data_IF_799117655400
#
_entry.id   IF_799117655400
#
_cell.length_a   1.000
_cell.length_b   1.000
_cell.length_c   1.000
_cell.angle_alpha   90.00
_cell.angle_beta   90.00
_cell.angle_gamma   90.00
#
_symmetry.space_group_name_H-M   'P 1'
#
loop_
_entity.id
_entity.type
_entity.pdbx_description
1 polymer ?
#
# COMPACT_ATOMS: atom_id res chain seq x y z
N UNK A 1 -20.77 21.71 -11.22
CA UNK A 1 -22.12 20.59 -10.90
C UNK A 1 -21.31 19.29 -10.64
N UNK A 2 -21.30 18.95 -9.12
CA UNK A 2 -21.05 17.43 -8.71
C UNK A 2 -21.62 16.74 -9.66
N UNK A 3 -20.83 15.85 -10.47
CA UNK A 3 -21.40 15.06 -11.42
C UNK A 3 -21.03 13.19 -10.50
N UNK A 4 -21.92 13.28 -9.55
CA UNK A 4 -22.06 11.44 -9.29
C UNK A 4 -23.46 11.57 -8.50
N UNK A 5 -24.09 10.37 -8.73
CA UNK A 5 -25.67 10.16 -8.67
C UNK A 5 -24.97 9.56 -7.01
N UNK A 6 -25.62 10.07 -6.11
CA UNK A 6 -25.36 9.15 -4.71
C UNK A 6 -25.62 7.82 -4.62
N UNK A 7 -24.91 7.25 -4.02
CA UNK A 7 -25.61 5.60 -4.08
C UNK A 7 -27.03 5.23 -3.09
N UNK A 8 -27.33 4.46 -4.00
CA UNK A 8 -28.79 4.06 -3.55
C UNK A 8 -28.78 3.16 -2.29
N UNK A 9 -29.04 4.20 -1.50
CA UNK A 9 -28.86 3.72 0.04
C UNK A 9 -30.48 2.55 0.31
N UNK A 10 -29.77 1.33 0.32
CA UNK A 10 -30.95 0.03 0.64
C UNK A 10 -30.73 0.64 2.40
N UNK A 11 -31.66 -0.32 3.04
CA UNK A 11 -31.88 -0.65 3.82
C UNK A 11 -31.04 -1.41 5.34
N UNK A 12 -29.77 -2.04 4.61
CA UNK A 12 -28.78 -2.65 4.61
C UNK A 12 -27.18 -2.49 4.37
N UNK A 13 -27.34 -0.89 3.81
CA UNK A 13 -26.00 -0.70 2.98
C UNK A 13 -24.98 -0.14 4.10
N UNK A 14 -24.22 -0.45 4.94
CA UNK A 14 -23.01 -0.51 6.08
C UNK A 14 -23.15 0.73 6.96
N UNK A 15 -23.72 0.60 7.83
CA UNK A 15 -24.08 1.44 8.68
C UNK A 15 -23.53 3.13 8.46
N UNK A 16 -24.71 4.04 7.94
CA UNK A 16 -24.89 5.36 8.30
C UNK A 16 -24.60 5.77 9.59
N UNK A 17 -24.72 4.53 11.14
CA UNK A 17 -24.26 5.20 12.00
C UNK A 17 -22.29 4.93 12.34
N UNK A 18 -21.73 4.30 11.65
CA UNK A 18 -19.94 4.48 11.70
C UNK A 18 -19.90 5.83 11.29
N UNK A 19 -18.71 5.72 12.14
CA UNK A 19 -17.89 6.76 12.08
C UNK A 19 -16.64 6.55 12.32
N UNK A 20 -15.84 6.54 11.06
CA UNK A 20 -14.61 5.97 10.99
C UNK A 20 -13.51 7.30 11.53
N UNK A 21 -12.58 7.22 12.28
CA UNK A 21 -11.31 7.76 12.91
C UNK A 21 -11.52 9.49 11.93
N UNK A 22 -11.20 8.90 10.68
CA UNK A 22 -10.90 10.25 9.87
C UNK A 22 -11.94 11.17 9.59
N UNK A 23 -13.21 9.85 9.94
CA UNK A 23 -14.87 10.91 9.79
C UNK A 23 -14.98 11.49 11.04
N UNK A 24 -14.45 11.47 12.15
CA UNK A 24 -14.64 11.62 13.46
C UNK A 24 -13.81 13.47 13.54
N UNK A 25 -12.65 13.03 13.41
CA UNK A 25 -11.83 14.84 12.60
C UNK A 25 -12.40 15.28 11.91
N UNK A 26 -12.46 14.89 11.11
CA UNK A 26 -13.81 15.71 9.78
C UNK A 26 -15.16 16.62 10.20
N UNK A 27 -15.54 15.58 11.19
CA UNK A 27 -16.98 16.01 11.78
C UNK A 27 -16.41 17.42 12.66
N UNK A 28 -15.36 16.88 13.54
CA UNK A 28 -14.91 17.99 14.64
C UNK A 28 -14.87 19.04 14.17
N UNK A 29 -14.00 19.19 13.33
CA UNK A 29 -13.69 20.72 12.30
C UNK A 29 -14.80 21.57 11.95
N UNK A 30 -15.67 20.43 10.67
CA UNK A 30 -16.67 20.97 10.08
C UNK A 30 -17.86 19.70 10.03
N UNK A 31 -18.69 19.49 11.08
CA UNK A 31 -19.93 19.37 10.68
C UNK A 31 -20.73 18.70 9.07
N UNK A 32 -20.96 20.38 9.02
CA UNK A 32 -21.53 20.10 7.48
C UNK A 32 -20.64 19.52 6.32
N UNK A 33 -19.08 20.03 5.99
CA UNK A 33 -18.65 19.24 5.26
C UNK A 33 -18.46 17.80 5.39
N UNK A 34 -19.03 17.29 6.34
CA UNK A 34 -18.36 16.04 7.01
C UNK A 34 -20.03 15.22 6.79
N UNK A 35 -20.85 16.14 6.48
CA UNK A 35 -22.42 15.90 6.09
C UNK A 35 -22.11 15.46 4.81
N UNK A 36 -22.41 16.89 3.98
CA UNK A 36 -21.95 16.57 2.47
C UNK A 36 -20.94 15.95 1.78
N UNK A 37 -20.10 15.28 2.44
CA UNK A 37 -19.13 14.70 1.53
C UNK A 37 -19.61 13.02 1.93
N UNK A 38 -20.10 12.34 3.15
CA UNK A 38 -20.25 11.35 3.97
C UNK A 38 -21.44 10.94 3.86
N UNK A 39 -22.59 11.91 3.83
CA UNK A 39 -24.25 11.52 3.66
C UNK A 39 -24.72 11.96 2.48
N UNK A 40 -24.17 12.55 2.14
CA UNK A 40 -24.68 13.81 0.18
C UNK A 40 -23.81 12.29 -0.50
N UNK A 41 -22.44 11.75 -0.25
CA UNK A 41 -21.55 11.71 -1.63
C UNK A 41 -20.93 12.57 -2.52
N UNK A 42 -21.19 13.58 -2.26
CA UNK A 42 -20.77 14.53 -3.01
C UNK A 42 -19.27 14.63 -2.90
N UNK A 43 -18.09 15.09 -3.76
CA UNK A 43 -16.72 14.83 -3.66
C UNK A 43 -16.18 16.03 -3.90
N UNK A 44 -15.15 16.34 -4.17
CA UNK A 44 -14.09 17.82 -3.83
C UNK A 44 -13.30 16.65 -5.48
N UNK A 45 -13.05 18.11 -5.83
CA UNK A 45 -11.87 18.07 -7.11
C UNK A 45 -10.79 16.85 -6.46
N UNK A 46 -10.65 15.85 -7.01
CA UNK A 46 -9.15 15.28 -6.74
C UNK A 46 -8.01 15.69 -6.97
N UNK A 47 -6.89 16.18 -6.13
CA UNK A 47 -5.43 16.49 -5.99
C UNK A 47 -4.61 15.16 -6.79
N UNK A 48 -4.04 15.50 -7.22
CA UNK A 48 -2.87 15.18 -7.87
C UNK A 48 -1.51 14.01 -7.14
N UNK A 49 -1.70 14.64 -5.91
CA UNK A 49 -1.04 14.21 -4.61
C UNK A 49 -1.68 13.49 -3.97
N UNK A 50 -3.14 13.34 -3.90
CA UNK A 50 -3.46 11.93 -3.24
C UNK A 50 -3.79 11.17 -3.63
N UNK A 51 -3.83 11.14 -5.39
CA UNK A 51 -3.85 9.58 -6.29
C UNK A 51 -2.63 9.25 -6.06
N UNK A 52 -1.31 10.28 -6.10
CA UNK A 52 0.34 9.71 -5.91
C UNK A 52 0.20 8.66 -4.80
N UNK A 53 -0.52 9.31 -3.70
CA UNK A 53 -0.38 9.03 -2.22
C UNK A 53 -0.56 7.53 -1.86
N UNK A 54 -2.01 7.53 -2.80
CA UNK A 54 -2.70 6.24 -2.84
C UNK A 54 -1.62 4.91 -3.49
N UNK A 55 -1.18 5.61 -4.77
CA UNK A 55 -0.36 4.40 -5.59
C UNK A 55 0.44 4.16 -4.49
N UNK A 56 1.57 5.13 -3.91
CA UNK A 56 2.94 5.32 -2.88
C UNK A 56 2.94 3.71 -1.96
N UNK A 57 1.71 4.37 -1.67
CA UNK A 57 0.97 3.41 -0.17
C UNK A 57 0.97 2.20 -0.35
N UNK A 58 0.52 1.86 -1.66
CA UNK A 58 0.25 0.27 -2.42
C UNK A 58 1.83 -0.19 -2.80
N UNK A 59 2.55 0.70 -3.44
CA UNK A 59 3.70 0.32 -4.15
C UNK A 59 4.89 -0.22 -2.60
N UNK A 60 4.89 0.64 -1.70
CA UNK A 60 5.50 0.69 -0.28
C UNK A 60 4.99 -0.97 0.38
N UNK A 61 3.53 -0.57 0.55
CA UNK A 61 3.31 -2.51 0.94
C UNK A 61 3.63 -3.38 0.12
N UNK A 62 3.59 -3.39 -1.05
CA UNK A 62 4.32 -4.23 -2.06
C UNK A 62 5.94 -4.38 -2.03
N UNK A 63 7.03 -3.72 -1.64
CA UNK A 63 8.12 -3.45 -1.15
C UNK A 63 8.15 -4.56 -0.03
N UNK A 64 7.50 -3.76 0.51
CA UNK A 64 7.18 -4.46 2.32
C UNK A 64 6.95 -6.40 2.07
N UNK A 65 6.52 -6.85 1.19
CA UNK A 65 5.95 -8.15 1.29
C UNK A 65 7.03 -8.92 0.55
N UNK A 66 8.12 -8.22 -0.04
CA UNK A 66 9.46 -8.30 -0.45
C UNK A 66 9.64 -9.38 0.24
N UNK A 67 10.45 -10.44 0.22
CA UNK A 67 11.45 -11.30 1.11
C UNK A 67 12.54 -12.33 0.47
N UNK A 68 13.91 -11.61 1.17
CA UNK A 68 15.27 -12.00 0.76
C UNK A 68 15.34 -13.98 1.19
N UNK A 69 14.51 -14.29 1.68
CA UNK A 69 14.44 -16.04 1.42
C UNK A 69 13.71 -16.66 0.78
N UNK A 70 13.04 -15.59 -0.25
CA UNK A 70 11.99 -16.31 -0.89
C UNK A 70 12.77 -15.80 -2.90
N UNK A 71 11.96 -16.21 -3.93
CA UNK A 71 12.64 -15.93 -5.29
C UNK A 71 11.80 -14.33 -5.36
N UNK A 72 12.98 -13.47 -5.89
CA UNK A 72 13.29 -11.90 -6.21
C UNK A 72 13.51 -11.87 -7.63
N UNK A 73 12.78 -10.62 -8.06
CA UNK A 73 13.36 -10.13 -9.14
C UNK A 73 14.53 -9.08 -9.07
N UNK A 74 15.96 -8.81 -9.65
CA UNK A 74 16.86 -8.63 -9.35
C UNK A 74 16.67 -7.12 -9.40
N UNK A 75 16.88 -5.55 -8.86
CA UNK A 75 16.61 -4.53 -9.06
C UNK A 75 15.08 -4.00 -9.38
N UNK A 76 13.93 -4.98 -9.46
CA UNK A 76 12.87 -5.20 -9.75
C UNK A 76 11.96 -5.27 -8.94
N UNK A 77 10.78 -4.36 -8.53
CA UNK A 77 9.63 -4.74 -7.70
C UNK A 77 8.90 -5.40 -7.92
N UNK A 78 8.38 -6.98 -7.21
CA UNK A 78 7.30 -7.86 -7.50
C UNK A 78 5.80 -6.88 -8.16
N UNK A 79 6.04 -5.76 -6.62
CA UNK A 79 4.39 -5.02 -7.10
C UNK A 79 4.57 -4.55 -8.61
N UNK A 80 5.77 -4.08 -8.76
CA UNK A 80 5.80 -3.60 -10.51
C UNK A 80 5.36 -4.45 -11.34
N UNK A 81 5.91 -5.71 -11.30
CA UNK A 81 6.00 -6.68 -12.09
C UNK A 81 4.57 -7.33 -12.12
N UNK A 82 3.85 -7.39 -10.85
CA UNK A 82 2.53 -8.00 -10.98
C UNK A 82 1.73 -7.08 -11.40
N UNK A 83 1.97 -5.55 -11.66
CA UNK A 83 0.83 -5.09 -12.31
C UNK A 83 1.20 -5.40 -13.45
N UNK A 84 2.18 -6.19 -14.21
CA UNK A 84 1.99 -5.88 -15.67
C UNK A 84 2.06 -7.17 -16.26
N UNK A 85 1.42 -8.29 -15.06
CA UNK A 85 1.64 -9.73 -15.31
C UNK A 85 2.95 -10.34 -15.98
N UNK A 86 3.87 -9.75 -15.52
CA UNK A 86 5.20 -10.07 -15.78
C UNK A 86 6.27 -10.55 -14.47
N UNK A 87 6.43 -11.68 -14.63
CA UNK A 87 7.19 -12.28 -13.45
C UNK A 87 8.77 -13.13 -14.02
N UNK A 88 8.45 -12.65 -15.17
CA UNK A 88 9.71 -13.62 -16.23
C UNK A 88 11.42 -13.21 -14.91
N UNK A 89 11.83 -13.80 -14.80
CA UNK A 89 13.71 -13.72 -14.56
C UNK A 89 13.84 -14.07 -12.82
N UNK A 90 12.36 -14.74 -12.04
CA UNK A 90 12.22 -14.76 -10.75
C UNK A 90 13.48 -15.55 -10.48
N UNK A 91 14.32 -15.35 -9.16
CA UNK A 91 15.87 -16.29 -9.03
C UNK A 91 15.39 -16.11 -7.27
N UNK A 92 16.75 -16.97 -7.11
CA UNK A 92 17.03 -17.05 -6.16
C UNK A 92 18.00 -15.36 -5.29
N UNK A 93 17.15 -15.30 -3.90
CA UNK A 93 17.90 -13.80 -3.82
C UNK A 93 19.22 -14.60 -2.68
N UNK A 94 20.06 -13.07 -2.96
CA UNK A 94 20.85 -13.35 -2.13
C UNK A 94 20.36 -13.48 -0.58
N UNK A 95 21.27 -13.68 0.55
CA UNK A 95 20.65 -14.07 2.48
C UNK A 95 21.26 -12.86 2.44
N UNK A 96 21.03 -11.68 2.77
CA UNK A 96 21.40 -10.21 3.62
C UNK A 96 21.90 -11.12 4.80
N UNK A 97 23.05 -10.86 5.25
CA UNK A 97 24.01 -10.90 6.35
C UNK A 97 24.08 -9.82 7.71
N UNK A 98 23.61 -8.48 7.05
CA UNK A 98 23.35 -7.30 7.80
C UNK A 98 21.94 -6.56 7.59
N UNK A 99 21.47 -5.51 8.74
CA UNK A 99 20.49 -4.32 8.33
C UNK A 99 20.78 -3.56 7.26
N UNK A 100 22.23 -3.82 6.89
CA UNK A 100 22.36 -2.86 6.16
C UNK A 100 22.42 -3.55 4.68
N UNK A 101 23.00 -4.76 4.91
CA UNK A 101 22.85 -5.42 3.29
C UNK A 101 21.22 -5.63 3.06
N UNK A 102 20.09 -5.56 3.59
CA UNK A 102 18.68 -5.27 3.59
C UNK A 102 18.15 -4.83 2.74
N UNK A 103 18.74 -3.07 3.58
CA UNK A 103 18.29 -2.09 3.00
C UNK A 103 19.01 -1.78 1.82
N UNK A 104 20.29 -2.12 1.00
CA UNK A 104 20.75 -1.86 -0.07
C UNK A 104 19.55 -3.19 -0.92
N UNK A 105 19.63 -4.20 -0.09
CA UNK A 105 18.80 -5.23 -1.54
C UNK A 105 17.31 -4.48 -1.57
N UNK A 106 16.49 -4.27 -0.19
CA UNK A 106 15.07 -3.80 -1.08
C UNK A 106 15.34 -1.89 -1.45
N UNK A 107 16.35 -1.55 -1.34
CA UNK A 107 16.34 -0.44 -2.40
C UNK A 107 16.89 -0.52 -3.53
N UNK A 108 17.35 -1.37 -4.33
CA UNK A 108 17.85 -1.82 -5.18
C UNK A 108 16.17 -1.89 -6.17
N UNK A 109 15.34 -1.80 -5.53
CA UNK A 109 14.10 -1.97 -6.37
C UNK A 109 13.28 -0.78 -6.26
N UNK A 110 13.29 0.15 -5.27
CA UNK A 110 12.62 1.32 -5.37
C UNK A 110 12.64 2.40 -6.58
N UNK A 111 13.57 2.48 -7.68
CA UNK A 111 13.69 3.02 -8.89
C UNK A 111 12.36 2.43 -9.67
N UNK A 112 12.37 1.25 -9.57
CA UNK A 112 11.33 0.27 -10.84
C UNK A 112 9.90 0.56 -10.47
N UNK A 113 10.02 0.24 -8.71
CA UNK A 113 8.45 0.82 -8.01
C UNK A 113 7.72 2.13 -8.19
N UNK A 114 8.90 3.49 -8.21
CA UNK A 114 8.87 4.92 -8.42
C UNK A 114 8.58 5.28 -9.49
N UNK A 115 8.86 4.38 -10.76
CA UNK A 115 8.81 4.84 -12.37
C UNK A 115 7.30 4.05 -11.95
N UNK A 116 6.80 2.53 -11.65
CA UNK A 116 5.54 2.20 -11.97
C UNK A 116 4.74 2.83 -11.05
N UNK A 117 4.50 3.82 -10.05
CA UNK A 117 4.00 4.42 -9.24
C UNK A 117 3.58 5.32 -10.19
N UNK A 118 4.51 6.45 -11.13
CA UNK A 118 4.08 7.61 -11.71
C UNK A 118 3.37 7.35 -12.67
N UNK A 119 3.73 5.72 -13.36
CA UNK A 119 2.62 5.84 -14.83
C UNK A 119 1.44 4.87 -14.72
N UNK A 120 1.20 4.10 -13.04
CA UNK A 120 -0.36 4.04 -12.44
C UNK A 120 -0.98 5.30 -12.25
N UNK A 121 -0.45 6.37 -11.37
CA UNK A 121 -0.69 7.89 -10.95
C UNK A 121 -1.29 8.45 -11.91
N UNK A 122 -0.91 8.40 -13.10
CA UNK A 122 -0.96 9.13 -14.46
C UNK A 122 -2.29 8.72 -14.94
N UNK A 123 -2.09 7.63 -15.16
CA UNK A 123 -3.58 6.78 -15.71
C UNK A 123 -4.72 6.89 -14.67
N UNK A 124 -4.41 6.49 -13.16
CA UNK A 124 -5.51 7.07 -12.00
C UNK A 124 -6.29 8.58 -12.51
N UNK A 125 -5.11 9.37 -12.44
CA UNK A 125 -5.27 10.76 -12.44
C UNK A 125 -6.16 11.12 -13.65
N UNK A 126 -5.69 10.58 -14.94
CA UNK A 126 -6.59 10.98 -16.18
C UNK A 126 -8.12 10.70 -16.37
N UNK A 127 -8.54 9.46 -15.46
CA UNK A 127 -9.85 8.90 -15.52
C UNK A 127 -10.55 9.82 -13.92
N UNK A 128 -10.02 11.10 -13.64
CA UNK A 128 -10.45 11.41 -12.19
C UNK A 128 -11.46 12.67 -13.30
N UNK A 129 -13.01 11.72 -12.86
CA UNK A 129 -14.28 12.62 -13.34
C UNK A 129 -14.03 14.05 -13.14
N UNK A 130 -13.38 14.68 -11.84
CA UNK A 130 -13.00 16.13 -11.69
C UNK A 130 -11.65 16.68 -10.82
N UNK A 131 -10.94 17.87 -11.81
CA UNK A 131 -9.64 17.65 -11.18
C UNK A 131 -9.95 19.29 -10.51
N UNK A 132 -8.58 19.47 -9.49
CA UNK A 132 -8.13 20.55 -9.44
C UNK A 132 -7.64 21.54 -9.79
N UNK A 133 -7.66 22.78 -10.14
CA UNK A 133 -6.78 23.72 -11.02
C UNK A 133 -5.20 23.88 -10.05
N UNK A 134 -5.57 23.90 -8.91
CA UNK A 134 -4.49 24.45 -8.09
C UNK A 134 -3.13 23.58 -8.70
N UNK A 135 -2.86 22.62 -9.01
CA UNK A 135 -1.88 21.52 -9.43
C UNK A 135 -2.41 20.59 -10.45
N UNK A 136 -1.36 20.40 -11.24
CA UNK A 136 -1.40 19.69 -12.49
C UNK A 136 -0.14 17.92 -12.13
N UNK A 137 -0.58 17.07 -12.78
CA UNK A 137 -0.01 15.82 -13.29
C UNK A 137 2.12 15.74 -13.17
N UNK A 138 1.63 16.86 -13.92
CA UNK A 138 3.74 17.21 -14.22
C UNK A 138 4.05 17.77 -12.95
N UNK A 139 3.83 18.11 -11.71
CA UNK A 139 4.75 18.56 -10.36
C UNK A 139 4.61 17.06 -9.70
N UNK A 140 4.39 16.15 -10.16
CA UNK A 140 4.71 14.69 -9.86
C UNK A 140 5.64 14.00 -9.91
N UNK A 141 6.60 13.92 -9.41
CA UNK A 141 8.06 13.69 -9.84
C UNK A 141 8.82 12.12 -9.23
N UNK A 142 9.13 11.54 -10.44
CA UNK A 142 10.01 9.96 -10.15
C UNK A 142 10.85 10.12 -8.60
N UNK A 143 11.55 11.19 -8.70
CA UNK A 143 12.54 11.43 -7.61
C UNK A 143 11.84 11.66 -6.16
N UNK A 144 11.07 12.15 -6.26
CA UNK A 144 9.93 12.54 -4.88
C UNK A 144 9.03 11.44 -4.13
N UNK A 145 8.91 10.60 -5.49
CA UNK A 145 7.96 8.98 -5.28
C UNK A 145 9.36 8.10 -4.52
N UNK A 146 10.63 7.86 -4.94
CA UNK A 146 12.03 7.11 -4.74
C UNK A 146 12.01 7.77 -3.18
N UNK A 147 12.24 9.16 -2.80
CA UNK A 147 12.19 9.36 -1.39
C UNK A 147 11.11 8.91 -0.35
N UNK A 148 9.37 9.13 -1.00
CA UNK A 148 8.73 8.40 -0.41
C UNK A 148 8.81 7.00 0.18
N UNK A 149 9.32 6.37 -0.54
CA UNK A 149 9.67 4.91 -0.69
C UNK A 149 10.40 4.92 0.15
N UNK A 150 12.02 5.05 -0.03
CA UNK A 150 13.06 5.09 1.33
C UNK A 150 12.44 5.47 2.41
N UNK A 151 11.89 6.43 2.14
CA UNK A 151 11.23 7.00 4.06
C UNK A 151 10.51 5.88 4.44
N UNK A 152 10.08 5.17 3.84
CA UNK A 152 8.26 4.42 4.26
C UNK A 152 9.31 2.82 4.78
N UNK A 153 10.37 2.10 4.11
CA UNK A 153 11.65 1.39 3.99
C UNK A 153 12.48 1.42 4.82
N UNK A 154 13.11 2.76 5.50
CA UNK A 154 13.78 3.04 6.88
C UNK A 154 12.63 3.26 8.02
N UNK A 155 11.44 3.56 7.89
CA UNK A 155 10.75 3.48 8.85
C UNK A 155 10.62 2.30 9.27
N UNK A 156 9.94 1.23 8.50
CA UNK A 156 10.08 0.01 8.73
C UNK A 156 11.02 -0.85 9.08
N UNK A 157 12.06 -0.52 8.72
CA UNK A 157 13.28 -1.17 8.84
C UNK A 157 13.67 -0.63 10.36
N UNK A 158 13.37 0.61 11.13
CA UNK A 158 13.60 0.44 12.51
C UNK A 158 12.72 -0.40 13.32
N UNK A 159 11.44 -0.77 12.75
CA UNK A 159 10.74 -1.82 13.48
C UNK A 159 11.75 -3.36 13.56
N UNK A 160 12.25 -3.37 12.41
CA UNK A 160 12.95 -5.11 12.02
C UNK A 160 14.27 -4.44 13.10
N UNK A 161 14.93 -3.61 13.15
CA UNK A 161 15.67 -3.47 13.88
C UNK A 161 15.29 -3.54 15.40
N UNK A 162 14.69 -3.00 15.84
CA UNK A 162 14.17 -2.96 17.31
C UNK A 162 13.59 -4.71 17.82
N UNK A 163 12.58 -5.29 17.28
CA UNK A 163 12.53 -6.69 16.85
C UNK A 163 13.69 -7.49 17.18
N UNK A 164 14.82 -7.11 16.19
CA UNK A 164 15.99 -8.00 16.26
C UNK A 164 16.53 -7.89 17.82
N UNK A 165 16.53 -6.46 17.57
CA UNK A 165 17.56 -6.39 19.37
C UNK A 165 16.55 -6.98 20.35
N UNK A 166 15.04 -7.02 20.09
CA UNK A 166 14.27 -7.93 21.46
C UNK A 166 14.35 -8.99 21.09
N UNK A 167 15.46 -9.74 20.69
CA UNK A 167 15.24 -11.05 20.37
C UNK A 167 14.28 -11.84 19.56
N UNK A 168 13.50 -10.84 18.56
CA UNK A 168 12.80 -11.59 17.91
C UNK A 168 11.37 -11.68 18.51
N UNK A 169 11.42 -11.42 19.92
CA UNK A 169 9.73 -11.52 20.33
C UNK A 169 9.75 -13.12 20.91
N UNK A 170 8.56 -13.44 21.53
CA UNK A 170 8.19 -14.55 22.45
C UNK A 170 8.54 -15.76 21.67
N UNK A 171 7.50 -15.78 20.63
CA UNK A 171 6.97 -16.64 19.43
C UNK A 171 8.08 -17.14 18.48
N UNK A 172 9.64 -16.33 18.60
CA UNK A 172 10.65 -16.77 17.74
C UNK A 172 10.96 -18.47 17.74
N UNK A 173 10.90 -19.49 18.74
CA UNK A 173 11.44 -20.18 18.53
C UNK A 173 9.95 -21.24 17.94
N UNK A 174 9.29 -21.19 17.83
CA UNK A 174 8.25 -21.57 17.47
C UNK A 174 8.02 -21.68 15.99
N UNK A 175 8.19 -20.02 15.18
CA UNK A 175 8.38 -19.77 14.39
C UNK A 175 9.77 -20.47 13.76
N UNK A 176 11.03 -20.70 14.13
CA UNK A 176 12.24 -21.55 13.51
C UNK A 176 11.95 -23.13 13.59
N UNK A 177 10.83 -23.78 14.12
CA UNK A 177 10.94 -24.85 14.17
C UNK A 177 9.50 -25.64 13.26
N UNK A 178 8.52 -24.36 13.19
CA UNK A 178 7.75 -24.89 12.56
C UNK A 178 6.89 -24.16 11.62
N UNK A 179 7.51 -22.81 11.34
CA UNK A 179 7.33 -21.53 10.54
C UNK A 179 6.17 -20.52 10.61
N UNK A 180 5.61 -19.65 10.52
CA UNK A 180 4.99 -18.67 11.14
C UNK A 180 3.48 -19.00 11.67
N UNK A 181 3.83 -18.57 13.13
CA UNK A 181 2.56 -19.16 14.09
C UNK A 181 1.46 -18.72 13.81
N UNK A 182 0.82 -17.55 13.38
CA UNK A 182 -0.28 -16.93 13.11
C UNK A 182 -1.39 -17.88 12.07
N UNK A 183 -2.26 -17.79 12.20
CA UNK A 183 -3.48 -18.53 11.52
C UNK A 183 -3.72 -17.91 10.27
N UNK A 184 -3.46 -16.79 10.15
CA UNK A 184 -3.17 -15.62 9.28
C UNK A 184 -1.69 -15.25 9.02
N UNK A 185 -1.17 -15.86 8.31
CA UNK A 185 0.74 -15.27 8.06
C UNK A 185 0.50 -13.61 7.72
N UNK A 186 2.06 -13.42 7.95
CA UNK A 186 2.70 -11.92 7.73
C UNK A 186 2.52 -12.13 5.74
N UNK A 187 1.76 -11.20 5.01
CA UNK A 187 2.04 -11.39 3.26
C UNK A 187 3.03 -11.12 2.74
N UNK A 188 3.62 -12.17 2.16
CA UNK A 188 4.55 -12.21 1.11
C UNK A 188 4.04 -12.82 -0.44
N UNK A 189 5.00 -11.90 -1.16
CA UNK A 189 4.85 -12.58 -2.89
C UNK A 189 4.98 -14.30 -3.31
N UNK A 190 5.46 -14.89 -2.42
CA UNK A 190 5.98 -15.99 -2.69
C UNK A 190 4.42 -16.97 -1.61
N UNK A 191 3.87 -16.65 -0.97
CA UNK A 191 2.71 -17.13 -0.37
C UNK A 191 1.69 -16.69 -1.01
N UNK A 192 0.44 -18.26 -0.74
CA UNK A 192 -0.92 -17.90 -0.94
C UNK A 192 -1.41 -17.18 -0.12
N UNK A 193 -2.54 -16.22 -0.81
CA UNK A 193 -2.71 -14.93 0.14
C UNK A 193 -4.10 -16.02 1.44
N UNK A 194 -3.87 -15.89 2.32
CA UNK A 194 -4.45 -16.30 3.33
C UNK A 194 -6.01 -15.45 4.16
N UNK A 195 -7.09 -16.32 3.85
CA UNK A 195 -8.14 -15.42 4.16
C UNK A 195 -8.32 -15.22 5.76
N UNK A 196 -8.67 -14.24 6.31
CA UNK A 196 -9.25 -14.60 7.75
C UNK A 196 -10.35 -15.47 8.08
N UNK A 197 -11.12 -15.13 7.49
CA UNK A 197 -12.52 -15.65 7.22
C UNK A 197 -12.80 -16.27 5.52
N UNK A 198 -12.31 -17.14 5.64
CA UNK A 198 -12.30 -17.66 3.55
C UNK A 198 -14.16 -17.80 3.39
N UNK A 199 -15.32 -18.32 4.45
CA UNK A 199 -16.19 -18.21 4.03
C UNK A 199 -17.04 -16.85 3.66
N UNK A 200 -16.62 -15.78 3.91
CA UNK A 200 -16.30 -14.51 3.31
C UNK A 200 -15.49 -13.62 2.11
N UNK A 201 -14.97 -14.43 1.68
CA UNK A 201 -14.86 -14.56 0.29
C UNK A 201 -15.43 -15.04 -0.76
N UNK A 202 -16.37 -13.68 -1.29
CA UNK A 202 -16.92 -13.61 -2.76
C UNK A 202 -16.30 -14.24 -3.74
N UNK A 203 -17.11 -15.32 -4.31
CA UNK A 203 -16.12 -16.10 -5.71
C UNK A 203 -15.94 -15.56 -6.21
N UNK A 204 -14.73 -15.28 -6.55
CA UNK A 204 -14.20 -14.07 -7.94
C UNK A 204 -15.24 -14.76 -9.16
#
# INVERSE_FOLDING_TARGET
MPVGLPPLGGAVGRSRMRISASGYVSWLRCPRRWFIGSKIGLREPANPRMVMGIVVEDALVGLMMESPLGLHLPERSRWAAWHEDDVEGLVDSPKPESLDDLHEWISAKVADAAAKVIEIGANRWEEMPSKTSDYTWDDMKQEEMEQMLHGGLDLFLEEVQACFEDGGGPLLKQWRSTGDPHKVPAPRWDDKPCFPVPSKVQSL
#
